data_IF_366129392341
#
_entry.id   IF_366129392341
#
_cell.length_a   1.000
_cell.length_b   1.000
_cell.length_c   1.000
_cell.angle_alpha   90.00
_cell.angle_beta   90.00
_cell.angle_gamma   90.00
#
_symmetry.space_group_name_H-M   'P 1'
#
loop_
_entity.id
_entity.type
_entity.pdbx_description
1 polymer ?
#
# COMPACT_ATOMS: atom_id res chain seq x y z
N UNK A 1 25.74 41.68 24.15
CA UNK A 1 26.26 41.20 22.95
C UNK A 1 25.24 40.73 22.07
N UNK A 2 24.91 40.54 20.69
CA UNK A 2 24.40 40.23 19.47
C UNK A 2 24.34 39.03 19.44
N UNK A 3 23.83 37.80 19.60
CA UNK A 3 23.75 36.82 19.23
C UNK A 3 24.18 36.66 17.17
N UNK A 4 24.55 36.04 17.07
CA UNK A 4 24.57 36.18 15.00
C UNK A 4 24.74 34.73 14.86
N UNK A 5 23.60 34.42 14.14
CA UNK A 5 23.10 33.12 13.62
C UNK A 5 24.65 32.55 13.03
N UNK A 6 25.22 31.31 12.76
CA UNK A 6 26.16 30.53 12.50
C UNK A 6 25.76 29.79 10.83
N UNK A 7 24.27 29.66 10.73
CA UNK A 7 23.84 29.32 9.65
C UNK A 7 23.41 30.20 8.57
N UNK A 8 22.76 29.81 7.34
CA UNK A 8 22.41 30.71 6.22
C UNK A 8 21.22 30.49 5.85
N UNK A 9 20.40 31.01 5.34
CA UNK A 9 18.86 30.86 4.90
C UNK A 9 19.21 29.81 4.15
N UNK A 10 19.88 29.47 2.93
CA UNK A 10 20.16 28.15 2.24
C UNK A 10 20.67 27.08 3.32
N UNK A 11 20.93 27.25 4.14
CA UNK A 11 21.21 26.06 4.91
C UNK A 11 19.79 25.74 5.86
N UNK A 12 19.11 26.40 5.88
CA UNK A 12 17.68 26.12 6.44
C UNK A 12 17.07 25.29 5.48
N UNK A 13 16.76 25.64 4.36
CA UNK A 13 16.02 25.44 3.54
C UNK A 13 16.99 23.74 3.17
N UNK A 14 18.15 23.53 3.30
CA UNK A 14 18.94 22.00 2.95
C UNK A 14 18.37 21.23 4.05
N UNK A 15 18.34 21.63 5.11
CA UNK A 15 18.15 21.06 6.25
C UNK A 15 16.32 20.43 6.36
N UNK A 16 15.55 21.85 5.96
CA UNK A 16 14.44 21.15 5.34
C UNK A 16 13.72 20.37 4.86
N UNK A 17 14.76 20.18 3.34
CA UNK A 17 14.47 19.51 2.42
C UNK A 17 14.63 18.17 2.77
N UNK A 18 15.96 17.82 3.55
CA UNK A 18 16.24 16.68 4.05
C UNK A 18 15.63 15.92 5.04
N UNK A 19 15.55 16.49 5.94
CA UNK A 19 13.98 16.17 6.64
C UNK A 19 12.68 15.73 5.79
N UNK A 20 12.44 16.56 4.95
CA UNK A 20 11.18 15.96 3.87
C UNK A 20 11.60 14.75 3.49
N UNK A 21 12.69 14.78 2.85
CA UNK A 21 13.21 13.36 1.70
C UNK A 21 13.45 12.11 3.28
N UNK A 22 13.72 12.11 4.65
CA UNK A 22 13.53 11.54 5.07
C UNK A 22 12.07 10.72 5.46
N UNK A 23 11.40 11.79 5.68
CA UNK A 23 10.02 11.23 6.09
C UNK A 23 9.32 10.66 4.62
N UNK A 24 9.57 11.00 4.02
CA UNK A 24 9.15 10.76 2.58
C UNK A 24 9.65 9.33 2.29
N UNK A 25 10.52 8.89 2.30
CA UNK A 25 11.64 7.56 2.19
C UNK A 25 10.79 6.87 3.39
N UNK A 26 10.56 7.30 4.71
CA UNK A 26 10.04 6.34 5.74
C UNK A 26 8.93 5.70 4.93
N UNK A 27 8.06 6.74 4.56
CA UNK A 27 6.60 6.23 4.65
C UNK A 27 6.53 5.24 3.35
N UNK A 28 7.46 5.51 2.00
CA UNK A 28 7.79 4.52 1.08
C UNK A 28 7.66 3.26 1.88
N UNK A 29 9.17 3.29 2.92
CA UNK A 29 9.71 1.98 3.32
C UNK A 29 8.68 0.98 3.84
N UNK A 30 7.54 1.29 4.45
CA UNK A 30 6.16 1.23 5.27
C UNK A 30 5.47 0.58 4.10
N UNK A 31 5.03 1.65 3.41
CA UNK A 31 4.31 0.74 2.11
C UNK A 31 4.85 -0.09 1.33
N UNK A 32 5.92 -0.47 1.21
CA UNK A 32 6.55 -1.12 0.81
C UNK A 32 6.65 -2.83 1.63
N UNK A 33 6.41 -2.15 2.40
CA UNK A 33 6.61 -3.61 3.62
C UNK A 33 5.60 -4.07 3.88
N UNK A 34 4.07 -2.96 3.97
CA UNK A 34 3.14 -3.59 4.22
C UNK A 34 2.51 -4.29 2.74
N UNK A 35 3.01 -4.00 1.76
CA UNK A 35 2.64 -4.55 0.02
C UNK A 35 3.30 -5.97 0.15
N UNK A 36 4.74 -6.32 0.25
CA UNK A 36 5.17 -7.19 0.56
C UNK A 36 4.44 -8.27 1.71
N UNK A 37 3.91 -7.72 2.22
CA UNK A 37 2.90 -8.64 3.59
C UNK A 37 1.47 -9.02 2.95
N UNK A 38 1.16 -8.28 2.38
CA UNK A 38 -0.07 -8.28 1.33
C UNK A 38 0.43 -9.50 0.27
N UNK A 39 1.11 -9.42 -0.24
CA UNK A 39 1.67 -10.13 -1.56
C UNK A 39 1.43 -11.46 -1.00
N UNK A 40 2.78 -12.03 0.12
CA UNK A 40 2.63 -13.06 0.68
C UNK A 40 1.54 -13.79 1.17
N UNK A 41 0.38 -12.92 2.12
CA UNK A 41 0.14 -13.55 3.15
C UNK A 41 -0.97 -14.03 1.92
N UNK A 42 -1.49 -13.13 0.70
CA UNK A 42 -2.75 -13.40 -0.13
C UNK A 42 -2.07 -14.74 -1.23
N UNK A 43 -0.53 -14.89 -1.23
CA UNK A 43 0.01 -16.32 -1.58
C UNK A 43 -0.16 -17.29 -0.79
N UNK A 44 -0.13 -17.15 0.49
CA UNK A 44 -0.01 -18.07 1.54
C UNK A 44 -1.78 -19.04 1.64
N UNK A 45 -2.45 -18.09 0.81
CA UNK A 45 -3.94 -17.85 1.38
C UNK A 45 -4.61 -17.94 2.52
N UNK A 46 -3.95 -17.07 3.37
CA UNK A 46 -3.90 -16.68 5.26
C UNK A 46 -5.34 -15.92 4.68
N UNK A 47 -6.43 -16.79 5.23
CA UNK A 47 -7.81 -15.91 5.85
C UNK A 47 -8.07 -15.54 7.25
N UNK A 48 -8.06 -14.08 7.74
CA UNK A 48 -7.80 -13.58 8.78
C UNK A 48 -9.21 -13.23 9.11
N UNK A 49 -10.23 -13.52 8.43
CA UNK A 49 -11.87 -12.94 8.35
C UNK A 49 -12.33 -13.99 7.99
N UNK A 50 -12.58 -15.25 8.21
CA UNK A 50 -12.73 -16.42 8.15
C UNK A 50 -14.73 -16.25 8.07
N UNK A 51 -15.06 -15.52 8.80
CA UNK A 51 -16.95 -14.94 9.25
C UNK A 51 -17.29 -14.30 8.16
N UNK A 52 -16.18 -13.16 6.71
CA UNK A 52 -16.41 -12.84 6.09
C UNK A 52 -16.47 -13.66 4.85
N UNK A 53 -15.54 -14.61 4.54
CA UNK A 53 -15.59 -15.91 3.34
C UNK A 53 -15.60 -16.78 3.54
N UNK A 54 -17.29 -16.98 3.75
CA UNK A 54 -17.77 -19.04 4.03
C UNK A 54 -17.06 -19.72 3.38
N UNK A 55 -16.33 -19.56 2.41
CA UNK A 55 -15.45 -20.65 1.51
C UNK A 55 -13.80 -20.62 1.75
N UNK A 56 -13.47 -19.71 2.72
CA UNK A 56 -12.34 -19.59 2.81
C UNK A 56 -11.53 -19.35 1.47
N UNK A 57 -10.12 -19.92 1.72
CA UNK A 57 -9.13 -20.29 0.76
C UNK A 57 -10.07 -21.26 -0.32
N UNK A 58 -9.34 -20.65 -1.75
CA UNK A 58 -9.41 -21.41 -2.77
C UNK A 58 -7.95 -22.72 -3.74
N UNK A 59 -8.69 -23.29 -4.02
CA UNK A 59 -7.61 -23.79 -4.55
C UNK A 59 -7.08 -23.67 -5.92
N UNK A 60 -6.24 -23.10 -5.94
CA UNK A 60 -5.17 -22.74 -6.97
C UNK A 60 -4.16 -23.96 -8.12
N UNK A 61 -4.97 -24.51 -9.02
CA UNK A 61 -4.22 -25.27 -9.48
C UNK A 61 -3.51 -25.33 -10.75
N UNK A 62 -3.25 -23.86 -11.08
CA UNK A 62 -2.69 -23.66 -11.74
C UNK A 62 -1.17 -22.74 -11.38
N UNK A 63 -2.03 -21.70 -10.32
CA UNK A 63 -0.67 -21.34 -9.73
C UNK A 63 -0.79 -19.74 -10.44
N UNK A 64 -1.38 -20.04 -11.39
CA UNK A 64 -1.39 -18.48 -12.19
C UNK A 64 -2.07 -17.17 -11.26
N UNK A 65 -3.24 -17.46 -10.36
CA UNK A 65 -3.98 -16.79 -9.68
C UNK A 65 -3.74 -16.24 -8.76
N UNK A 66 -2.15 -16.99 -8.12
CA UNK A 66 -1.17 -16.67 -6.96
C UNK A 66 0.08 -15.64 -7.19
N UNK A 67 0.52 -16.56 -7.76
CA UNK A 67 1.20 -16.03 -8.96
C UNK A 67 1.17 -14.68 -9.72
N UNK A 68 -0.11 -13.90 -10.12
CA UNK A 68 -0.25 -12.76 -10.64
C UNK A 68 -0.53 -11.60 -9.60
N UNK A 69 -0.53 -12.37 -7.70
CA UNK A 69 -0.49 -11.23 -6.66
C UNK A 69 0.40 -10.50 -6.94
N UNK A 70 0.23 -9.14 -6.98
CA UNK A 70 0.82 -8.25 -6.53
C UNK A 70 0.87 -6.79 -5.61
N UNK A 71 1.31 -6.04 -5.96
CA UNK A 71 1.32 -4.61 -5.32
C UNK A 71 1.98 -3.06 -5.70
N UNK A 72 1.34 -2.32 -5.72
CA UNK A 72 1.93 -0.74 -6.47
C UNK A 72 1.52 -0.03 -5.29
N UNK A 73 2.91 0.95 -5.10
CA UNK A 73 2.92 2.22 -4.15
C UNK A 73 2.81 3.46 -5.13
N UNK A 74 1.83 4.07 -4.98
CA UNK A 74 1.55 5.58 -5.44
C UNK A 74 1.89 6.64 -4.50
N UNK A 75 2.28 7.66 -5.28
CA UNK A 75 1.88 8.81 -4.27
C UNK A 75 1.98 10.36 -5.77
N UNK A 76 0.59 10.92 -4.78
CA UNK A 76 -0.48 11.56 -5.82
C UNK A 76 -0.58 11.22 -7.67
N UNK A 77 -1.02 9.78 -7.33
CA UNK A 77 -1.69 9.14 -8.50
C UNK A 77 -0.09 8.67 -8.93
N UNK A 78 1.33 8.99 -9.11
CA UNK A 78 2.08 8.44 -9.68
C UNK A 78 3.04 7.50 -8.85
N UNK A 79 3.22 6.66 -10.12
CA UNK A 79 3.59 4.83 -9.72
C UNK A 79 5.18 5.29 -9.26
N UNK A 80 5.46 5.06 -7.64
CA UNK A 80 6.63 4.95 -7.23
C UNK A 80 7.41 3.69 -7.43
N UNK A 81 6.74 2.74 -6.84
CA UNK A 81 6.93 1.18 -6.86
C UNK A 81 6.17 0.33 -7.48
N UNK A 82 6.36 -0.76 -8.40
CA UNK A 82 5.27 -1.91 -8.73
C UNK A 82 6.40 -3.37 -8.68
N UNK A 83 5.84 -4.42 -7.46
CA UNK A 83 6.08 -5.32 -7.33
C UNK A 83 5.08 -6.60 -8.02
N UNK A 84 5.17 -7.33 -8.97
CA UNK A 84 4.69 -8.50 -9.67
C UNK A 84 5.83 -9.59 -9.72
N UNK A 85 5.24 -10.80 -8.98
CA UNK A 85 6.29 -11.74 -9.91
C UNK A 85 5.59 -12.35 -10.96
N UNK A 86 4.63 -12.48 -11.43
CA UNK A 86 4.08 -12.18 -12.77
C UNK A 86 3.54 -11.32 -13.42
N UNK A 87 3.78 -10.63 -14.16
CA UNK A 87 2.72 -9.68 -14.17
C UNK A 87 2.10 -9.48 -15.81
N UNK A 88 0.44 -9.55 -15.27
CA UNK A 88 -0.42 -9.83 -16.88
C UNK A 88 -0.36 -8.50 -17.49
N UNK A 89 -0.48 -8.84 -19.05
CA UNK A 89 -0.50 -7.03 -19.88
C UNK A 89 -1.95 -6.75 -19.40
N UNK A 90 -2.88 -7.85 -19.35
CA UNK A 90 -4.69 -6.71 -18.36
C UNK A 90 -4.28 -6.12 -17.51
N UNK A 91 -3.47 -6.20 -16.73
CA UNK A 91 -3.11 -4.87 -15.63
C UNK A 91 -2.60 -3.63 -16.24
N UNK A 92 -2.38 -3.87 -17.59
CA UNK A 92 -2.01 -2.25 -18.14
C UNK A 92 -3.17 -1.68 -18.46
N UNK A 93 -4.44 -2.01 -18.34
CA UNK A 93 -5.52 -1.41 -18.65
C UNK A 93 -6.50 -0.99 -17.61
N UNK A 94 -6.24 -1.67 -16.23
CA UNK A 94 -6.61 -1.47 -14.91
C UNK A 94 -6.28 -0.51 -13.73
N UNK A 95 -4.36 -1.00 -14.10
CA UNK A 95 -3.88 0.32 -13.59
C UNK A 95 -3.74 1.74 -13.42
N UNK A 96 -3.85 2.66 -14.35
CA UNK A 96 -4.27 4.11 -14.58
C UNK A 96 -5.82 4.44 -14.09
N UNK A 97 -6.63 3.13 -13.87
CA UNK A 97 -7.63 3.28 -13.95
C UNK A 97 -8.13 3.95 -11.77
N UNK A 98 -6.84 2.81 -11.54
CA UNK A 98 -7.05 2.68 -9.97
C UNK A 98 -6.21 3.41 -9.34
N UNK A 99 -5.01 4.26 -10.42
CA UNK A 99 -4.62 5.67 -10.01
C UNK A 99 -5.47 6.60 -10.36
N UNK A 100 -6.41 6.74 -11.11
CA UNK A 100 -7.34 7.95 -11.47
C UNK A 100 -7.76 8.16 -10.31
N UNK A 101 -8.61 6.87 -9.23
CA UNK A 101 -9.45 7.06 -7.96
C UNK A 101 -8.39 7.45 -6.88
N UNK A 102 -6.72 7.28 -6.79
CA UNK A 102 -6.14 7.78 -5.73
C UNK A 102 -5.92 8.96 -5.83
N UNK A 103 -6.09 9.67 -7.10
CA UNK A 103 -6.18 11.59 -6.67
C UNK A 103 -6.67 11.80 -5.98
N UNK A 104 -5.65 12.85 -5.82
CA UNK A 104 -6.18 13.46 -4.02
C UNK A 104 -5.22 13.08 -2.48
N UNK A 105 -5.22 11.56 -3.11
CA UNK A 105 -4.39 10.76 -2.34
C UNK A 105 -3.11 11.39 -2.26
N UNK A 106 -1.98 11.50 -1.09
CA UNK A 106 -0.63 11.85 -1.39
C UNK A 106 0.16 10.04 -1.42
N UNK A 107 -0.50 9.56 -0.69
CA UNK A 107 0.12 8.11 -0.27
C UNK A 107 -0.66 7.08 -0.96
N UNK A 108 -0.52 5.95 -1.73
CA UNK A 108 -1.75 4.91 -1.79
C UNK A 108 -0.44 3.73 -2.00
N UNK A 109 -1.02 2.36 -1.32
CA UNK A 109 -1.50 1.09 -1.25
C UNK A 109 -2.52 0.67 -2.38
N UNK A 110 -1.86 -0.22 -3.38
CA UNK A 110 -2.95 -0.85 -4.34
C UNK A 110 -2.06 -2.20 -4.55
N UNK A 111 -3.37 -2.89 -4.25
CA UNK A 111 -3.09 -4.13 -3.77
C UNK A 111 -3.85 -4.79 -5.05
N UNK A 112 -3.52 -6.07 -5.87
CA UNK A 112 -3.86 -6.29 -7.21
C UNK A 112 -3.82 -8.04 -7.61
N UNK A 113 -4.72 -8.48 -8.16
CA UNK A 113 -4.58 -9.59 -8.35
C UNK A 113 -4.87 -9.85 -10.14
N UNK A 114 -3.83 -9.94 -11.12
CA UNK A 114 -3.47 -10.35 -12.49
C UNK A 114 -4.54 -10.93 -13.27
N UNK A 115 -5.67 -11.68 -12.33
CA UNK A 115 -6.57 -12.61 -13.36
C UNK A 115 -7.92 -11.99 -13.33
N UNK A 116 -8.66 -12.09 -14.46
CA UNK A 116 -9.90 -11.52 -14.70
C UNK A 116 -10.78 -12.43 -13.71
N UNK A 117 -10.85 -13.64 -13.65
CA UNK A 117 -11.39 -14.42 -12.64
C UNK A 117 -11.04 -14.27 -11.11
N UNK A 118 -10.94 -13.17 -10.93
CA UNK A 118 -10.14 -13.42 -9.50
C UNK A 118 -11.30 -12.86 -8.52
N UNK A 119 -12.18 -12.01 -9.36
CA UNK A 119 -13.16 -11.81 -8.98
C UNK A 119 -14.77 -12.64 -8.89
N UNK A 120 -14.39 -13.13 -9.94
CA UNK A 120 -15.44 -14.29 -9.46
C UNK A 120 -15.18 -15.44 -8.48
N UNK A 121 -14.21 -15.26 -8.20
CA UNK A 121 -13.99 -16.54 -7.00
C UNK A 121 -14.25 -15.41 -5.88
N UNK A 122 -14.08 -14.25 -5.48
CA UNK A 122 -14.60 -13.13 -4.15
C UNK A 122 -15.99 -13.57 -4.49
N UNK A 123 -16.57 -13.40 -5.36
CA UNK A 123 -18.12 -13.19 -5.09
C UNK A 123 -18.54 -14.58 -5.17
N UNK A 124 -17.75 -15.34 -5.30
CA UNK A 124 -18.42 -16.66 -4.87
C UNK A 124 -18.34 -16.94 -3.44
N UNK A 125 -17.93 -16.34 -2.48
CA UNK A 125 -17.18 -16.26 -1.42
C UNK A 125 -16.15 -17.04 -0.95
N UNK A 126 -15.35 -16.89 -1.93
CA UNK A 126 -13.76 -17.31 -1.65
C UNK A 126 -12.99 -16.14 -1.32
N UNK A 127 -11.68 -16.08 -0.77
CA UNK A 127 -10.83 -15.06 -0.40
C UNK A 127 -9.92 -14.70 -1.07
N UNK A 128 -9.82 -14.01 -1.86
CA UNK A 128 -8.45 -13.81 -2.79
C UNK A 128 -7.48 -13.06 -2.59
N UNK A 129 -7.89 -11.88 -2.08
CA UNK A 129 -6.91 -10.46 -1.90
C UNK A 129 -7.53 -9.73 -0.91
N UNK A 130 -9.09 -10.00 -0.83
CA UNK A 130 -9.74 -8.68 0.17
C UNK A 130 -9.70 -8.82 1.69
N UNK A 131 -9.31 -10.25 2.23
CA UNK A 131 -9.12 -9.90 3.96
C UNK A 131 -7.39 -9.45 4.14
N UNK A 132 -6.48 -9.89 2.99
CA UNK A 132 -4.99 -9.49 3.36
C UNK A 132 -5.34 -7.54 2.86
N UNK A 133 -6.34 -7.05 2.03
CA UNK A 133 -6.66 -5.86 2.04
C UNK A 133 -6.78 -4.87 3.10
N UNK A 134 -7.97 -5.84 3.77
CA UNK A 134 -8.35 -4.98 5.53
C UNK A 134 -6.95 -4.93 6.40
N UNK A 135 -6.64 -5.85 6.36
CA UNK A 135 -5.17 -6.44 7.06
C UNK A 135 -4.09 -5.37 7.18
N UNK A 136 -3.81 -5.18 5.40
CA UNK A 136 -2.60 -4.12 4.97
C UNK A 136 -3.43 -2.63 5.50
N UNK A 137 -4.72 -2.47 5.74
CA UNK A 137 -5.03 -0.98 5.60
C UNK A 137 -4.50 -1.07 7.45
N UNK A 138 -4.73 -2.02 8.63
CA UNK A 138 -4.94 -1.82 9.47
C UNK A 138 -3.66 -1.81 9.89
N UNK A 139 -2.63 -2.90 9.68
CA UNK A 139 -1.42 -2.49 9.52
C UNK A 139 -0.42 -0.91 9.03
N UNK A 140 -0.97 -0.70 7.94
CA UNK A 140 -0.16 0.49 7.31
C UNK A 140 -0.73 1.69 8.14
N UNK A 141 -2.10 1.76 8.67
CA UNK A 141 -2.60 2.42 9.64
C UNK A 141 -1.83 2.89 11.34
N UNK A 142 -1.23 1.96 11.63
CA UNK A 142 -0.61 1.35 12.77
C UNK A 142 1.09 1.61 12.54
N UNK A 143 1.37 1.20 11.68
CA UNK A 143 3.07 1.53 11.04
C UNK A 143 3.58 3.23 11.14
N UNK A 144 2.49 3.23 10.66
CA UNK A 144 2.54 5.44 10.11
C UNK A 144 2.41 5.67 11.43
N UNK A 145 1.96 5.70 12.37
CA UNK A 145 1.09 6.23 13.49
C UNK A 145 2.52 5.96 14.09
N UNK A 146 2.89 5.07 14.33
CA UNK A 146 4.01 4.65 15.13
C UNK A 146 5.68 5.22 14.40
N UNK A 147 5.72 5.08 13.24
CA UNK A 147 6.36 6.28 12.66
C UNK A 147 6.05 8.14 12.84
N UNK A 148 5.16 8.11 12.76
CA UNK A 148 4.81 9.34 13.16
C UNK A 148 4.92 10.04 14.53
N UNK A 149 4.70 9.01 15.61
CA UNK A 149 4.88 9.16 16.92
C UNK A 149 6.13 9.21 17.26
N UNK A 150 7.17 8.54 16.80
CA UNK A 150 8.77 8.28 17.02
C UNK A 150 9.20 9.49 16.40
N UNK A 151 8.98 9.81 14.83
CA UNK A 151 9.58 11.16 14.48
C UNK A 151 9.03 12.35 14.53
N UNK A 152 8.05 12.65 15.52
CA UNK A 152 7.29 13.87 15.59
C UNK A 152 6.29 13.67 16.66
N UNK A 153 6.30 13.51 18.27
CA UNK A 153 5.56 13.66 19.70
C UNK A 153 4.39 14.61 19.38
N UNK A 154 3.32 14.44 19.52
CA UNK A 154 2.44 15.45 19.97
C UNK A 154 1.38 15.75 18.41
N UNK A 155 1.72 15.05 17.37
CA UNK A 155 0.75 15.59 15.64
C UNK A 155 -0.32 14.15 16.04
N UNK A 156 -1.19 15.20 15.70
CA UNK A 156 -2.46 14.06 15.11
C UNK A 156 -2.36 13.87 13.27
N UNK A 157 -2.61 12.86 13.06
CA UNK A 157 -2.77 12.26 11.67
C UNK A 157 -4.56 11.93 11.46
N UNK A 158 -4.89 12.39 10.32
CA UNK A 158 -6.20 11.35 9.90
C UNK A 158 -5.90 10.21 8.25
N UNK A 159 -5.80 9.98 8.43
CA UNK A 159 -6.26 8.89 7.63
C UNK A 159 -7.34 8.61 6.52
N UNK A 160 -7.52 8.76 5.34
CA UNK A 160 -8.24 8.43 4.67
C UNK A 160 -8.62 6.90 4.53
N UNK A 161 -9.44 6.39 4.33
CA UNK A 161 -9.68 4.83 4.77
C UNK A 161 -9.96 4.39 3.62
N UNK A 162 -9.91 2.88 3.50
CA UNK A 162 -9.51 2.06 2.28
C UNK A 162 -10.99 2.42 1.27
N UNK A 163 -10.65 2.32 0.06
CA UNK A 163 -11.43 2.72 -1.32
C UNK A 163 -11.37 1.28 -1.84
N UNK A 164 -12.09 0.45 -1.46
CA UNK A 164 -12.09 -0.75 -2.69
C UNK A 164 -12.44 -0.38 -4.12
N UNK A 165 -12.09 -0.40 -5.42
CA UNK A 165 -12.52 -0.20 -6.29
C UNK A 165 -12.44 -2.24 -7.09
N UNK A 166 -13.83 -2.61 -6.54
CA UNK A 166 -13.87 -4.31 -7.14
C UNK A 166 -14.71 -4.21 -8.28
#
# INVERSE_FOLDING_TARGET
MAIRPKFTPQDINRMLQQHLDHINSGIVTIFQRVGEQFVRDARMGIDINSGAYPKGDYTDQTGNLRSSIGYIVAHDGVILTQKFDYFDPSLNRFVPQLLTNTIGLRWSLIGAAGMEYASYLESMGYNVISSQAQTAMVDLTDRVKKFVKDAYPGTDIQFAGVTSSI
#
